data_IF_879596232024
#
_entry.id   IF_879596232024
#
_cell.length_a   1.000
_cell.length_b   1.000
_cell.length_c   1.000
_cell.angle_alpha   90.00
_cell.angle_beta   90.00
_cell.angle_gamma   90.00
#
_symmetry.space_group_name_H-M   'P 1'
#
loop_
_entity.id
_entity.type
_entity.pdbx_description
1 polymer ?
#
# COMPACT_ATOMS: atom_id res chain seq x y z
N UNK A 1 -21.91 -23.78 -8.34
CA UNK A 1 -22.27 -22.89 -7.87
C UNK A 1 -21.51 -21.61 -8.31
N UNK A 2 -21.18 -21.45 -9.81
CA UNK A 2 -20.46 -20.35 -10.35
C UNK A 2 -20.70 -19.48 -11.06
N UNK A 3 -21.10 -18.31 -11.00
CA UNK A 3 -21.63 -16.91 -11.71
C UNK A 3 -22.13 -15.95 -11.11
N UNK A 4 -21.57 -15.11 -10.70
CA UNK A 4 -21.98 -13.92 -9.97
C UNK A 4 -21.01 -13.02 -9.99
N UNK A 5 -20.30 -12.32 -11.31
CA UNK A 5 -19.52 -11.29 -11.84
C UNK A 5 -20.19 -11.12 -12.91
N UNK A 6 -21.17 -10.65 -12.90
CA UNK A 6 -21.74 -9.79 -14.07
C UNK A 6 -22.92 -8.57 -13.74
N UNK A 7 -22.66 -7.55 -13.94
CA UNK A 7 -23.80 -6.33 -14.14
C UNK A 7 -23.90 -5.79 -12.52
N UNK A 8 -22.68 -4.52 -12.28
CA UNK A 8 -23.08 -3.21 -11.96
C UNK A 8 -22.19 -2.62 -12.18
N UNK A 9 -22.30 -2.03 -13.31
CA UNK A 9 -21.62 -0.93 -13.81
C UNK A 9 -22.16 0.05 -14.71
N UNK A 10 -22.52 1.15 -14.29
CA UNK A 10 -22.88 2.55 -14.76
C UNK A 10 -23.79 3.17 -13.88
N UNK A 11 -22.93 3.89 -13.41
CA UNK A 11 -23.84 5.54 -13.15
C UNK A 11 -22.81 6.76 -12.48
N UNK A 12 -22.63 7.53 -13.31
CA UNK A 12 -21.86 8.71 -12.76
C UNK A 12 -20.87 9.26 -11.47
N UNK A 13 -19.36 9.19 -12.09
CA UNK A 13 -19.32 10.95 -11.26
C UNK A 13 -18.46 11.32 -13.14
N UNK A 14 -18.45 12.32 -13.66
CA UNK A 14 -17.87 13.19 -14.40
C UNK A 14 -17.86 14.56 -13.40
N UNK A 15 -16.71 15.22 -13.46
CA UNK A 15 -16.10 16.36 -12.78
C UNK A 15 -15.01 16.47 -12.62
N UNK A 16 -14.10 17.02 -13.60
CA UNK A 16 -12.65 17.38 -13.26
C UNK A 16 -11.67 17.43 -11.78
N UNK A 17 -11.03 16.17 -12.02
CA UNK A 17 -9.43 16.98 -11.17
C UNK A 17 -8.94 15.70 -11.99
N UNK A 18 -7.44 16.55 -12.18
CA UNK A 18 -6.03 15.57 -11.91
C UNK A 18 -5.78 15.16 -13.52
N UNK A 19 -4.89 15.78 -14.24
CA UNK A 19 -4.30 15.11 -15.32
C UNK A 19 -3.02 14.93 -14.20
N UNK A 20 -2.77 13.25 -14.07
CA UNK A 20 -1.14 12.27 -13.91
C UNK A 20 -1.78 11.03 -13.77
N UNK A 21 -2.80 10.05 -14.16
CA UNK A 21 -3.08 8.64 -13.73
C UNK A 21 -2.21 7.73 -15.31
N UNK A 22 -0.64 8.04 -15.35
CA UNK A 22 -0.22 7.38 -16.09
C UNK A 22 0.31 5.98 -15.56
N UNK A 23 0.10 5.27 -14.29
CA UNK A 23 0.40 4.18 -14.38
C UNK A 23 -0.36 3.02 -14.27
N UNK A 24 -1.31 3.28 -14.98
CA UNK A 24 -2.18 2.18 -15.58
C UNK A 24 -1.43 0.98 -16.79
N UNK A 25 -0.80 1.71 -17.53
CA UNK A 25 -0.51 0.90 -18.77
C UNK A 25 0.64 0.38 -18.57
N UNK A 26 0.77 -0.93 -18.69
CA UNK A 26 1.38 -1.74 -18.45
C UNK A 26 1.94 -2.56 -17.30
N UNK A 27 1.18 -3.13 -16.04
CA UNK A 27 1.88 -3.23 -14.97
C UNK A 27 2.53 -4.72 -15.35
N UNK A 28 2.48 -5.77 -16.10
CA UNK A 28 3.42 -6.42 -16.28
C UNK A 28 4.75 -6.75 -16.51
N UNK A 29 5.11 -5.00 -17.08
CA UNK A 29 6.58 -4.68 -17.19
C UNK A 29 7.39 -4.20 -16.53
N UNK A 30 6.36 -3.84 -15.40
CA UNK A 30 6.93 -3.10 -14.04
C UNK A 30 7.19 -4.55 -13.12
N UNK A 31 6.84 -5.78 -13.07
CA UNK A 31 6.67 -6.49 -12.20
C UNK A 31 7.61 -7.47 -12.75
N UNK A 32 8.57 -8.07 -11.85
CA UNK A 32 10.28 -9.21 -12.12
C UNK A 32 9.51 -10.08 -12.45
N UNK A 33 10.20 -10.85 -13.45
CA UNK A 33 9.30 -12.46 -13.99
C UNK A 33 9.19 -13.18 -12.64
N UNK A 34 10.19 -13.18 -11.21
CA UNK A 34 10.44 -13.99 -10.73
C UNK A 34 8.94 -13.46 -9.74
N UNK A 35 8.06 -12.44 -9.52
CA UNK A 35 7.43 -12.39 -8.96
C UNK A 35 6.08 -13.23 -9.85
N UNK A 36 5.98 -12.99 -10.99
CA UNK A 36 5.36 -13.74 -11.96
C UNK A 36 5.05 -14.94 -11.85
N UNK A 37 6.11 -15.80 -11.54
CA UNK A 37 6.12 -17.12 -11.42
C UNK A 37 5.33 -17.56 -9.74
N UNK A 38 5.05 -16.66 -8.78
CA UNK A 38 4.99 -16.99 -6.95
C UNK A 38 3.09 -15.94 -7.53
N UNK A 39 2.94 -15.21 -7.91
CA UNK A 39 2.18 -14.42 -7.80
C UNK A 39 0.87 -13.80 -9.01
N UNK A 40 -0.23 -13.96 -8.74
CA UNK A 40 -1.06 -13.50 -9.36
C UNK A 40 -1.79 -12.19 -8.99
N UNK A 41 -2.20 -11.10 -9.75
CA UNK A 41 -2.20 -9.48 -9.58
C UNK A 41 -3.56 -9.05 -10.53
N UNK A 42 -4.36 -8.34 -10.72
CA UNK A 42 -5.37 -7.67 -10.98
C UNK A 42 -4.42 -6.90 -11.32
N UNK A 43 -5.09 -5.96 -13.10
CA UNK A 43 -4.66 -4.79 -13.85
C UNK A 43 -4.19 -3.87 -12.90
N UNK A 44 -5.34 -2.93 -12.49
CA UNK A 44 -5.86 -1.96 -11.35
C UNK A 44 -5.32 -2.11 -10.00
N UNK A 45 -4.89 -1.18 -9.55
CA UNK A 45 -4.42 -0.69 -7.54
C UNK A 45 -6.29 -0.76 -7.58
N UNK A 46 -5.99 -1.58 -5.94
CA UNK A 46 -7.57 -0.98 -5.11
C UNK A 46 -7.12 -0.16 -3.97
N UNK A 47 -6.08 0.36 -3.96
CA UNK A 47 -5.53 0.95 -2.66
C UNK A 47 -4.51 1.77 -2.76
N UNK A 48 -3.68 3.12 -2.33
CA UNK A 48 -2.50 3.57 -2.01
C UNK A 48 -2.12 3.64 -0.55
N UNK A 49 -0.68 3.74 -0.28
CA UNK A 49 -0.17 4.39 0.87
C UNK A 49 1.12 4.53 1.21
N UNK A 50 1.76 4.71 2.26
CA UNK A 50 3.09 5.59 2.09
C UNK A 50 2.95 6.58 2.32
N UNK A 51 4.42 7.06 1.89
CA UNK A 51 4.90 8.49 1.84
C UNK A 51 4.17 9.33 0.95
N UNK A 52 2.82 10.71 0.99
CA UNK A 52 2.86 10.77 -0.46
C UNK A 52 1.58 9.97 -0.95
N UNK A 53 1.10 9.06 -0.47
CA UNK A 53 0.38 7.71 -1.18
C UNK A 53 1.57 7.53 -2.37
N UNK A 54 2.39 7.30 -2.34
CA UNK A 54 3.39 7.09 -3.40
C UNK A 54 3.53 5.45 -3.62
N UNK A 55 3.23 4.59 -3.05
CA UNK A 55 2.86 3.34 -3.02
C UNK A 55 1.38 2.65 -3.48
N UNK A 56 1.10 2.34 -4.71
CA UNK A 56 -0.15 1.60 -5.30
C UNK A 56 0.02 0.23 -5.15
N UNK A 57 -1.17 0.23 -4.19
CA UNK A 57 -1.40 -1.48 -3.71
C UNK A 57 -2.45 -1.98 -4.46
N UNK A 58 -1.95 -3.27 -4.87
CA UNK A 58 -2.55 -4.33 -5.40
C UNK A 58 -2.78 -5.68 -4.71
N UNK A 59 -4.16 -5.81 -4.73
CA UNK A 59 -4.49 -7.63 -4.09
C UNK A 59 -3.75 -8.58 -5.04
N UNK A 60 -3.24 -9.53 -4.69
CA UNK A 60 -2.77 -10.46 -5.08
C UNK A 60 -2.90 -11.82 -4.54
N UNK A 61 -2.56 -12.96 -4.92
CA UNK A 61 -2.96 -14.17 -5.01
C UNK A 61 -1.87 -15.18 -5.10
N UNK A 62 -1.17 -15.75 -3.89
CA UNK A 62 0.10 -16.66 -4.02
C UNK A 62 -0.43 -18.05 -5.16
N UNK A 63 0.23 -18.57 -6.04
CA UNK A 63 0.14 -19.56 -7.39
C UNK A 63 -0.39 -21.02 -6.61
N UNK A 64 0.71 -20.92 -5.72
CA UNK A 64 0.71 -22.50 -5.13
C UNK A 64 0.14 -22.93 -4.04
N UNK A 65 -0.10 -21.61 -3.34
CA UNK A 65 -0.62 -21.49 -2.13
C UNK A 65 -2.62 -21.10 -1.84
N UNK A 66 -2.64 -20.37 -2.87
CA UNK A 66 -3.83 -19.37 -2.86
C UNK A 66 -3.69 -18.52 -1.47
N UNK A 67 -3.07 -18.54 -1.39
CA UNK A 67 -2.69 -17.32 0.07
C UNK A 67 -2.98 -16.23 -0.39
N UNK A 68 -3.80 -15.47 0.05
CA UNK A 68 -3.87 -14.08 -0.70
C UNK A 68 -3.08 -12.74 0.34
N UNK A 69 -2.64 -11.96 -0.34
CA UNK A 69 -1.43 -10.64 -0.05
C UNK A 69 -1.88 -9.30 -0.84
N UNK A 70 -0.60 -8.42 -0.27
CA UNK A 70 -0.87 -6.77 -1.40
C UNK A 70 0.63 -6.97 -1.66
N UNK A 71 0.80 -6.19 -3.07
CA UNK A 71 1.90 -6.44 -3.73
C UNK A 71 1.89 -4.24 -3.73
N UNK A 72 3.16 -4.16 -3.23
CA UNK A 72 3.11 -2.74 -3.13
C UNK A 72 4.33 -2.17 -4.09
N UNK A 73 3.77 -0.98 -4.91
CA UNK A 73 4.15 -1.02 -6.35
C UNK A 73 4.54 0.42 -6.33
N UNK A 74 5.99 0.89 -6.83
CA UNK A 74 6.28 2.19 -7.06
C UNK A 74 6.68 2.41 -8.60
N UNK A 75 5.86 3.13 -9.82
CA UNK A 75 6.48 3.43 -10.33
C UNK A 75 7.54 4.42 -10.92
N UNK A 76 8.69 4.25 -11.24
CA UNK A 76 9.58 5.27 -10.82
C UNK A 76 9.08 6.88 -12.03
N UNK A 77 8.56 6.37 -13.65
CA UNK A 77 7.80 7.02 -13.85
C UNK A 77 7.22 8.43 -13.40
N UNK A 78 6.10 8.46 -12.35
CA UNK A 78 6.22 9.24 -11.39
C UNK A 78 6.63 10.05 -10.80
N UNK A 79 8.08 10.05 -10.65
CA UNK A 79 9.04 10.62 -10.38
C UNK A 79 9.23 12.35 -11.26
N UNK A 80 8.91 11.52 -12.75
CA UNK A 80 8.74 12.80 -13.61
C UNK A 80 8.33 13.73 -13.27
N UNK A 81 7.32 13.89 -11.84
CA UNK A 81 6.70 15.39 -11.54
C UNK A 81 7.42 16.05 -10.43
N UNK A 82 8.87 15.75 -10.37
CA UNK A 82 9.56 16.18 -9.94
C UNK A 82 10.42 17.02 -10.80
N UNK A 83 10.98 17.99 -10.40
CA UNK A 83 12.00 18.59 -11.68
C UNK A 83 13.52 18.50 -11.19
N UNK A 84 13.43 18.39 -9.96
CA UNK A 84 15.20 18.34 -9.46
C UNK A 84 15.28 16.98 -9.38
N UNK A 85 16.53 16.19 -9.48
CA UNK A 85 16.79 15.20 -9.62
C UNK A 85 17.30 14.75 -8.08
N UNK A 86 17.93 15.89 -7.16
CA UNK A 86 17.71 15.26 -5.78
C UNK A 86 16.37 15.55 -4.94
N UNK A 87 15.48 15.85 -5.59
CA UNK A 87 13.99 15.48 -5.04
C UNK A 87 13.53 14.09 -5.21
N UNK A 88 13.91 13.80 -6.45
CA UNK A 88 13.79 12.27 -6.64
C UNK A 88 14.17 11.57 -5.99
N UNK A 89 15.74 11.52 -5.89
CA UNK A 89 16.96 10.52 -5.61
C UNK A 89 16.55 10.89 -3.95
N UNK A 90 15.99 11.54 -3.25
CA UNK A 90 15.51 11.85 -1.79
C UNK A 90 14.17 10.96 -1.76
N UNK A 91 13.25 10.93 -2.90
CA UNK A 91 12.20 10.12 -2.57
C UNK A 91 12.43 8.64 -2.87
N UNK A 92 13.57 8.01 -3.38
CA UNK A 92 13.62 6.92 -3.76
C UNK A 92 14.64 6.40 -2.61
N UNK A 93 15.24 7.49 -2.01
CA UNK A 93 16.06 6.80 -0.34
C UNK A 93 15.25 6.57 0.29
N UNK A 94 13.94 7.37 0.46
CA UNK A 94 12.22 7.34 1.46
C UNK A 94 11.93 5.98 1.44
N UNK A 95 11.75 5.29 0.42
CA UNK A 95 11.06 4.33 0.02
C UNK A 95 11.65 2.97 0.07
N UNK A 96 13.17 3.00 -0.25
CA UNK A 96 14.29 2.08 -0.06
C UNK A 96 14.13 1.89 1.42
N UNK A 97 14.66 2.85 1.96
CA UNK A 97 14.51 2.51 3.58
C UNK A 97 12.81 1.99 4.12
N UNK A 98 11.68 2.52 3.82
CA UNK A 98 10.72 2.12 4.30
C UNK A 98 10.67 0.31 4.10
N UNK A 99 11.44 -0.24 2.93
CA UNK A 99 11.43 -1.78 2.35
C UNK A 99 12.11 -2.59 3.56
N UNK A 100 13.34 -1.83 3.64
CA UNK A 100 14.68 -2.05 4.59
C UNK A 100 13.44 -2.27 5.75
N UNK A 101 13.56 -1.30 6.72
CA UNK A 101 13.23 -1.31 7.84
C UNK A 101 11.98 -2.55 8.09
N UNK A 102 10.54 -2.51 7.24
CA UNK A 102 9.84 -2.80 7.42
C UNK A 102 9.96 -4.84 7.29
N UNK A 103 10.94 -4.87 6.88
CA UNK A 103 11.89 -6.10 6.58
C UNK A 103 11.88 -6.68 7.85
N UNK A 104 12.93 -5.88 8.59
CA UNK A 104 13.33 -6.47 9.97
C UNK A 104 12.29 -5.88 11.35
N UNK A 105 11.48 -5.89 11.16
CA UNK A 105 10.61 -5.10 12.18
C UNK A 105 9.07 -6.69 12.39
N UNK A 106 9.25 -7.30 13.32
CA UNK A 106 8.43 -8.51 13.62
C UNK A 106 7.98 -8.38 14.78
N UNK A 107 6.20 -7.70 14.63
CA UNK A 107 5.19 -7.57 15.09
C UNK A 107 3.75 -7.48 14.74
N UNK A 108 2.85 -7.88 15.89
CA UNK A 108 1.47 -7.90 15.37
C UNK A 108 1.01 -6.90 14.46
N UNK A 109 1.08 -5.87 15.19
CA UNK A 109 0.67 -4.32 14.89
C UNK A 109 1.39 -3.59 13.89
N UNK A 110 2.77 -4.51 13.49
CA UNK A 110 3.49 -3.73 12.06
C UNK A 110 3.36 -4.38 10.89
N UNK A 111 3.57 -3.83 10.00
CA UNK A 111 2.75 -4.51 8.76
C UNK A 111 3.67 -5.48 8.11
N UNK A 112 3.56 -6.60 8.49
CA UNK A 112 4.19 -7.81 7.97
C UNK A 112 4.95 -7.74 6.21
N UNK A 113 5.96 -7.38 6.20
CA UNK A 113 6.79 -8.04 4.89
C UNK A 113 7.07 -9.50 4.78
N UNK A 114 6.67 -10.01 3.28
CA UNK A 114 6.70 -11.43 3.42
C UNK A 114 8.01 -11.85 1.91
N UNK A 115 7.51 -10.72 1.56
CA UNK A 115 8.96 -10.69 0.39
C UNK A 115 8.95 -9.54 -0.48
N UNK A 116 10.33 -9.20 -0.59
CA UNK A 116 10.97 -7.78 -1.24
C UNK A 116 11.58 -8.61 -2.47
N UNK A 117 10.91 -7.99 -3.72
CA UNK A 117 11.73 -7.98 -4.94
C UNK A 117 12.87 -7.47 -5.66
N UNK A 118 14.04 -7.64 -6.41
CA UNK A 118 15.07 -6.69 -6.46
C UNK A 118 14.63 -5.76 -7.47
N UNK A 119 14.97 -4.18 -6.76
CA UNK A 119 14.74 -2.81 -7.26
C UNK A 119 15.16 -3.10 -9.10
N UNK A 120 14.04 -2.68 -10.12
CA UNK A 120 13.92 -2.67 -11.06
C UNK A 120 14.42 -1.15 -11.84
N UNK A 121 14.86 -1.11 -13.22
CA UNK A 121 14.79 0.30 -13.65
C UNK A 121 13.71 1.10 -13.28
N UNK A 122 12.70 0.79 -13.73
CA UNK A 122 10.89 1.21 -13.79
C UNK A 122 10.36 1.14 -12.28
N UNK A 123 10.61 0.25 -11.68
CA UNK A 123 10.00 0.08 -10.75
C UNK A 123 9.91 -0.17 -9.00
N UNK A 124 9.95 -0.24 -7.90
CA UNK A 124 10.36 -0.50 -6.60
C UNK A 124 9.05 -1.97 -6.22
N UNK A 125 9.08 -2.85 -6.02
CA UNK A 125 8.26 -3.83 -5.46
C UNK A 125 8.75 -4.85 -4.39
N UNK A 126 7.53 -4.94 -3.36
CA UNK A 126 7.66 -5.93 -2.39
C UNK A 126 6.06 -6.02 -1.85
N UNK A 127 6.44 -7.75 -1.53
CA UNK A 127 4.62 -7.90 -1.31
C UNK A 127 4.91 -8.26 0.70
N UNK A 128 3.56 -8.15 0.99
CA UNK A 128 2.53 -8.03 2.56
C UNK A 128 1.90 -9.07 2.25
N UNK A 129 1.44 -9.14 4.23
CA UNK A 129 0.68 -9.36 4.33
C UNK A 129 -0.93 -8.95 3.59
N UNK A 130 -1.85 -9.30 3.45
CA UNK A 130 -3.26 -9.23 3.21
C UNK A 130 -3.66 -8.01 3.53
N UNK A 131 -3.82 -6.42 2.70
CA UNK A 131 -4.10 -5.50 3.08
C UNK A 131 -5.26 -5.07 2.30
N UNK A 132 -6.84 -4.07 3.10
CA UNK A 132 -7.68 -4.05 2.28
C UNK A 132 -7.58 -2.22 1.61
N UNK A 133 -6.90 -1.73 2.55
CA UNK A 133 -6.72 -0.18 2.19
C UNK A 133 -5.46 0.55 3.07
N UNK A 134 -4.94 1.63 2.99
CA UNK A 134 -4.87 2.77 3.78
C UNK A 134 -5.56 3.20 4.77
N UNK A 135 -5.27 3.81 5.74
CA UNK A 135 -6.36 4.51 6.63
C UNK A 135 -6.64 6.19 5.86
N UNK A 136 -5.78 6.18 5.35
CA UNK A 136 -5.91 7.58 4.25
C UNK A 136 -7.06 7.30 3.33
N UNK A 137 -7.01 6.45 2.38
CA UNK A 137 -7.81 5.76 1.95
C UNK A 137 -9.53 5.87 2.43
N UNK A 138 -9.24 4.89 3.72
CA UNK A 138 -10.83 5.13 4.66
C UNK A 138 -10.92 6.08 4.58
N UNK A 139 -10.46 7.09 4.99
CA UNK A 139 -10.88 8.63 5.04
C UNK A 139 -11.29 9.06 3.68
N UNK A 140 -11.53 8.11 2.75
CA UNK A 140 -11.72 8.60 1.33
C UNK A 140 -10.90 9.64 0.53
N UNK A 141 -9.96 9.77 1.24
CA UNK A 141 -8.38 10.34 0.14
C UNK A 141 -8.47 9.24 -1.08
N UNK A 142 -8.78 9.31 -2.01
CA UNK A 142 -8.80 8.29 -3.45
C UNK A 142 -8.00 9.36 -4.27
N UNK A 143 -7.22 10.81 -3.83
CA UNK A 143 -7.46 11.56 -4.98
C UNK A 143 -6.09 10.83 -6.04
N UNK A 144 -5.17 9.64 -6.00
CA UNK A 144 -4.35 8.63 -6.44
C UNK A 144 -4.83 7.52 -7.00
N UNK A 145 -6.02 7.06 -6.84
CA UNK A 145 -6.61 5.73 -7.30
C UNK A 145 -7.90 5.73 -7.96
N UNK A 146 -8.26 5.41 -9.12
CA UNK A 146 -9.28 5.22 -9.70
C UNK A 146 -10.63 4.55 -9.65
N UNK A 147 -9.64 2.93 -8.79
CA UNK A 147 -11.09 1.90 -8.72
C UNK A 147 -11.08 1.70 -7.29
N UNK A 148 -11.66 2.11 -6.41
CA UNK A 148 -12.07 2.20 -5.11
C UNK A 148 -13.26 0.82 -5.03
N UNK A 149 -12.58 -0.37 -4.37
CA UNK A 149 -13.36 -1.33 -4.18
C UNK A 149 -14.74 -0.81 -3.12
N UNK A 150 -16.17 -1.55 -3.24
CA UNK A 150 -16.97 -1.28 -2.33
C UNK A 150 -16.55 -1.79 -1.02
N UNK A 151 -15.65 -2.44 -0.28
CA UNK A 151 -15.32 -3.29 0.56
C UNK A 151 -14.73 -1.55 1.36
N UNK A 152 -13.97 -0.78 0.29
CA UNK A 152 -13.29 0.62 0.92
C UNK A 152 -14.14 1.29 1.28
N UNK A 153 -15.16 1.44 0.76
CA UNK A 153 -15.99 2.86 0.68
C UNK A 153 -17.11 2.21 1.68
N UNK A 154 -17.23 1.30 2.16
CA UNK A 154 -18.19 0.87 2.82
C UNK A 154 -17.26 0.46 4.82
N UNK A 155 -16.16 0.81 4.62
CA UNK A 155 -15.29 0.86 5.79
C UNK A 155 -16.02 1.93 6.47
N UNK A 156 -16.94 1.71 7.87
CA UNK A 156 -17.07 2.65 8.77
C UNK A 156 -16.44 2.58 9.40
N UNK A 157 -15.40 3.83 9.71
CA UNK A 157 -14.63 4.16 10.94
C UNK A 157 -15.45 3.90 12.36
N UNK A 158 -15.98 2.68 12.73
CA UNK A 158 -16.50 3.27 14.35
C UNK A 158 -16.17 3.45 15.27
N UNK A 159 -16.41 4.08 16.46
CA UNK A 159 -16.03 4.90 17.57
C UNK A 159 -14.92 3.26 18.48
N UNK A 160 -15.69 2.33 17.97
CA UNK A 160 -14.80 0.81 18.55
C UNK A 160 -14.09 0.91 17.72
N UNK A 161 -13.97 0.88 16.58
CA UNK A 161 -12.67 0.54 15.24
C UNK A 161 -11.77 1.62 15.52
N UNK A 162 -11.99 2.46 15.91
CA UNK A 162 -10.91 3.43 16.23
C UNK A 162 -10.42 3.60 17.28
N UNK A 163 -11.36 3.22 18.23
CA UNK A 163 -10.40 2.75 19.29
C UNK A 163 -9.13 1.78 19.51
N UNK A 164 -10.08 0.46 18.60
CA UNK A 164 -9.16 -0.27 18.46
C UNK A 164 -7.77 -0.30 17.55
N UNK A 165 -7.79 0.24 16.58
CA UNK A 165 -7.16 0.74 15.73
C UNK A 165 -6.08 1.94 16.61
N UNK A 166 -6.49 2.84 17.48
CA UNK A 166 -5.50 3.58 18.08
C UNK A 166 -4.84 2.53 18.93
N UNK A 167 -5.13 2.06 19.29
CA UNK A 167 -5.00 0.55 20.44
C UNK A 167 -3.43 0.09 19.76
N UNK A 168 -3.92 -0.48 18.64
CA UNK A 168 -3.01 -1.14 18.03
C UNK A 168 -1.65 -0.37 17.81
N UNK A 169 -1.87 1.10 16.69
CA UNK A 169 -1.03 2.08 16.52
C UNK A 169 0.12 2.17 17.77
N UNK A 170 -0.77 2.14 18.63
CA UNK A 170 0.21 2.60 20.31
C UNK A 170 0.96 1.08 20.77
N UNK A 171 0.80 0.30 20.48
CA UNK A 171 1.06 -0.82 20.75
C UNK A 171 2.44 -1.07 19.79
N UNK A 172 1.93 -0.97 18.10
CA UNK A 172 2.86 -0.76 17.48
C UNK A 172 4.14 -0.07 17.76
N UNK A 173 3.31 1.29 18.14
CA UNK A 173 5.07 2.83 18.58
C UNK A 173 5.19 2.29 19.74
N UNK A 174 4.65 1.63 20.84
CA UNK A 174 5.41 1.14 21.73
C UNK A 174 6.87 0.35 21.72
N UNK A 175 6.48 -0.72 20.64
CA UNK A 175 7.53 -1.46 20.41
C UNK A 175 8.40 -0.89 19.43
N UNK A 176 8.13 -0.12 18.70
CA UNK A 176 9.03 0.55 17.58
C UNK A 176 10.35 1.04 18.48
N UNK A 177 9.93 2.01 19.45
CA UNK A 177 10.54 2.90 20.95
C UNK A 177 11.41 1.99 21.26
N UNK A 178 10.78 0.93 22.10
CA UNK A 178 11.64 0.08 23.36
C UNK A 178 12.43 -0.74 22.67
N UNK A 179 11.94 -1.73 21.79
CA UNK A 179 12.56 -2.78 20.98
C UNK A 179 13.56 -2.26 20.20
N UNK A 180 12.80 -1.28 19.34
CA UNK A 180 13.28 -0.94 17.77
C UNK A 180 14.32 0.20 18.18
N UNK A 181 14.04 0.68 19.23
CA UNK A 181 15.14 1.74 19.30
C UNK A 181 15.01 2.75 18.17
N UNK A 182 13.78 2.79 17.42
CA UNK A 182 13.38 3.92 16.71
C UNK A 182 12.23 4.83 17.12
N UNK A 183 12.14 5.88 16.14
CA UNK A 183 10.93 6.58 15.92
C UNK A 183 10.88 6.88 14.57
N UNK A 184 9.60 6.60 14.74
CA UNK A 184 8.61 7.07 13.14
C UNK A 184 9.11 8.22 12.10
N UNK A 185 8.43 9.05 13.04
CA UNK A 185 8.87 10.67 12.29
C UNK A 185 7.80 10.62 11.01
N UNK A 186 6.89 10.19 10.48
CA UNK A 186 6.44 10.14 9.52
C UNK A 186 4.72 9.31 9.81
N UNK A 187 4.08 9.31 11.11
CA UNK A 187 2.90 8.94 11.83
C UNK A 187 1.97 10.18 10.70
N UNK A 188 1.32 8.91 10.24
CA UNK A 188 -0.43 9.46 9.71
C UNK A 188 -1.14 8.56 9.08
N UNK A 189 -2.51 9.00 8.45
CA UNK A 189 -3.00 8.37 7.94
C UNK A 189 -2.88 7.48 6.58
N UNK A 190 -1.64 8.01 5.83
CA UNK A 190 -1.13 7.12 4.80
C UNK A 190 -0.40 6.23 4.99
N UNK A 191 0.75 5.81 6.55
CA UNK A 191 1.47 4.90 7.16
C UNK A 191 0.43 4.27 8.01
N UNK A 192 -0.56 4.13 8.33
CA UNK A 192 -1.35 3.10 8.68
C UNK A 192 -2.40 2.22 7.62
N UNK A 193 -2.39 0.97 7.54
CA UNK A 193 -3.07 -0.02 6.65
C UNK A 193 -3.62 -0.80 7.42
N UNK A 194 -4.71 -1.04 6.66
CA UNK A 194 -5.86 -1.92 7.70
C UNK A 194 -6.20 -3.29 6.52
N UNK A 195 -6.15 -4.18 7.31
CA UNK A 195 -6.13 -5.43 7.25
C UNK A 195 -8.09 -6.09 6.68
N UNK A 196 -8.27 -7.20 5.77
CA UNK A 196 -9.61 -7.77 5.64
C UNK A 196 -10.25 -7.89 7.51
N UNK A 197 -9.88 -8.07 7.79
CA UNK A 197 -10.26 -8.53 9.59
C UNK A 197 -10.50 -6.96 10.45
N UNK A 198 -10.31 -6.11 9.87
CA UNK A 198 -9.76 -4.89 10.27
C UNK A 198 -8.83 -4.39 11.15
N UNK A 199 -8.13 -5.52 11.31
CA UNK A 199 -6.97 -4.91 12.13
C UNK A 199 -5.71 -3.69 11.77
N UNK A 200 -5.56 -2.70 12.54
CA UNK A 200 -4.41 -1.75 11.90
C UNK A 200 -2.91 -2.00 12.13
N UNK A 201 -2.33 -1.57 10.87
CA UNK A 201 -0.94 -2.54 11.25
C UNK A 201 -0.02 -0.70 10.27
N UNK A 202 0.77 -0.63 11.39
CA UNK A 202 1.69 0.47 11.40
C UNK A 202 2.83 -0.01 9.74
N UNK A 203 2.73 0.97 9.11
CA UNK A 203 3.51 1.05 8.10
C UNK A 203 4.56 2.45 7.86
N UNK A 204 5.05 2.53 6.70
CA UNK A 204 5.21 4.22 6.19
C UNK A 204 6.63 4.66 6.64
N UNK A 205 7.55 3.55 6.87
CA UNK A 205 9.36 3.06 7.93
C UNK A 205 9.84 4.03 7.02
N UNK A 206 9.41 4.65 6.00
CA UNK A 206 10.64 5.52 5.26
C UNK A 206 11.66 6.48 5.99
N UNK A 207 10.86 7.29 6.96
CA UNK A 207 11.49 8.32 7.80
C UNK A 207 12.46 8.05 9.04
N UNK A 208 12.06 6.33 9.39
CA UNK A 208 12.07 5.31 10.32
C UNK A 208 14.16 5.62 11.00
N UNK A 209 14.10 6.12 12.15
CA UNK A 209 15.54 6.53 12.36
C UNK A 209 15.49 6.08 13.81
#
# INVERSE_FOLDING_TARGET
MLNRFSSAVQTAVSGAASAAVSGAQNLQGMLSEEYLKHYETPKDCTASGGHELSWKIFPAVHRKTNHEYSVFLFDKEDLKRLKSKEAQDRVLEILRQEMKTLRVLRHPHVLKVEEVYEESRRSLCFVTERVTCSLANACKNFNNITNVTPEVLEIGLTEFELACGLMHVGEALSFLHREGRRVHLSLGPHSIFITPKGEWKLGGMGFCR
#
